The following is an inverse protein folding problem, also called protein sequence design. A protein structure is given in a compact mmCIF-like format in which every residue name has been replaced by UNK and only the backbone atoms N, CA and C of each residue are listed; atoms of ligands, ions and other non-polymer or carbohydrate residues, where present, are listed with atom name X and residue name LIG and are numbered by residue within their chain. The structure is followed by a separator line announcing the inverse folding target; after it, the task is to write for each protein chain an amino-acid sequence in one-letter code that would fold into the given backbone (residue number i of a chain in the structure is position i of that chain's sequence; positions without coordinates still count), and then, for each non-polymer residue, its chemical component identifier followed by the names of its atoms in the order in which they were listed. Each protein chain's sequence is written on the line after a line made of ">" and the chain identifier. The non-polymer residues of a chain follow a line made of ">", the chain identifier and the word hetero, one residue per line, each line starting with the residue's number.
data_IF_782911185277
#
_entry.id   IF_782911185277
#
_cell.length_a   1.000
_cell.length_b   1.000
_cell.length_c   1.000
_cell.angle_alpha   90.00
_cell.angle_beta   90.00
_cell.angle_gamma   90.00
#
_symmetry.space_group_name_H-M   'P 1'
#
loop_
_entity.id
_entity.type
_entity.pdbx_description
1 polymer ?
#
# COMPACT_ATOMS: atom_id res chain seq x y z
N UNK A 1 5.57 -6.91 -9.13
CA UNK A 1 5.17 -6.05 -9.84
C UNK A 1 5.54 -5.76 -11.24
N UNK A 2 6.60 -5.88 -11.54
CA UNK A 2 7.57 -5.68 -12.85
C UNK A 2 6.99 -7.02 -14.03
N UNK A 3 6.75 -8.23 -13.78
CA UNK A 3 6.04 -9.39 -14.15
C UNK A 3 4.80 -8.73 -15.02
N UNK A 4 3.76 -8.12 -14.02
CA UNK A 4 2.49 -8.07 -14.61
C UNK A 4 2.77 -6.68 -15.05
N UNK A 5 2.99 -5.85 -14.91
CA UNK A 5 3.32 -4.53 -15.45
C UNK A 5 3.70 -4.70 -17.17
N UNK A 6 4.71 -5.36 -17.03
CA UNK A 6 5.06 -5.56 -19.17
C UNK A 6 4.41 -6.50 -19.36
N UNK A 7 3.32 -7.29 -18.69
CA UNK A 7 2.25 -8.24 -19.54
C UNK A 7 0.76 -7.87 -19.89
N UNK A 8 0.31 -7.00 -18.92
CA UNK A 8 -1.02 -6.32 -18.85
C UNK A 8 -1.36 -4.87 -18.89
N UNK A 9 -0.18 -4.39 -18.74
CA UNK A 9 0.17 -2.90 -18.12
C UNK A 9 -0.39 -2.55 -17.24
N UNK A 10 -1.01 -3.37 -16.09
CA UNK A 10 -1.57 -2.84 -14.37
C UNK A 10 -0.54 -2.86 -13.49
N UNK A 11 -0.56 -1.74 -12.91
CA UNK A 11 0.14 -1.69 -12.01
C UNK A 11 -0.21 -1.65 -10.52
N UNK A 12 0.36 -2.82 -10.00
CA UNK A 12 0.15 -3.52 -8.71
C UNK A 12 0.70 -2.38 -7.59
N UNK A 13 -0.28 -2.38 -6.21
CA UNK A 13 0.79 -1.90 -5.06
C UNK A 13 1.21 -2.99 -4.68
N UNK A 14 2.45 -2.67 -3.46
CA UNK A 14 3.45 -4.00 -3.04
C UNK A 14 2.34 -4.81 -2.33
N UNK A 15 1.30 -4.88 -1.79
CA UNK A 15 0.45 -5.50 -1.25
C UNK A 15 -0.57 -6.67 -2.23
N UNK A 16 -0.63 -5.88 -3.03
CA UNK A 16 -1.54 -7.00 -4.15
C UNK A 16 -0.23 -8.09 -5.04
N UNK A 17 1.36 -7.25 -4.86
CA UNK A 17 2.00 -7.90 -5.33
C UNK A 17 2.81 -9.59 -4.69
N UNK A 18 2.39 -9.07 -3.16
CA UNK A 18 2.43 -10.28 -2.33
C UNK A 18 1.31 -11.36 -2.94
N UNK A 19 -0.11 -10.49 -2.83
CA UNK A 19 -1.24 -11.78 -2.96
C UNK A 19 -1.13 -12.20 -4.46
N UNK A 20 -0.49 -11.93 -5.58
CA UNK A 20 -0.47 -12.58 -6.38
C UNK A 20 0.72 -13.90 -6.70
N UNK A 21 1.89 -13.59 -5.77
CA UNK A 21 2.88 -14.09 -5.88
C UNK A 21 2.11 -15.49 -4.86
N UNK A 22 1.69 -15.09 -3.79
CA UNK A 22 1.07 -16.26 -2.80
C UNK A 22 -0.26 -17.46 -4.02
N UNK A 23 -1.21 -16.60 -4.44
CA UNK A 23 -2.18 -17.24 -6.10
C UNK A 23 -1.17 -18.14 -6.75
N UNK A 24 -0.19 -17.56 -7.47
CA UNK A 24 0.96 -18.12 -8.21
C UNK A 24 1.01 -19.16 -7.80
N UNK A 25 2.11 -19.65 -6.14
CA UNK A 25 2.34 -20.60 -5.49
C UNK A 25 1.32 -21.59 -5.53
N UNK A 26 -0.22 -21.43 -5.07
CA UNK A 26 -0.91 -22.10 -4.57
C UNK A 26 -1.52 -22.70 -6.03
N UNK A 27 -1.78 -22.10 -7.19
CA UNK A 27 -2.20 -22.80 -8.68
C UNK A 27 -1.67 -23.28 -9.49
N UNK A 28 0.21 -23.32 -8.96
CA UNK A 28 0.99 -24.36 -9.37
C UNK A 28 0.61 -25.52 -8.74
N UNK A 29 -0.18 -25.65 -7.20
CA UNK A 29 -0.74 -27.16 -6.90
C UNK A 29 -1.91 -27.08 -7.60
N UNK A 30 -2.87 -26.61 -8.16
CA UNK A 30 -4.43 -26.23 -7.92
C UNK A 30 -4.92 -25.87 -8.80
N UNK A 31 -3.98 -26.07 -10.44
CA UNK A 31 -4.61 -25.67 -11.81
C UNK A 31 -6.13 -25.58 -12.22
N UNK A 32 -7.24 -26.18 -11.23
CA UNK A 32 -8.49 -25.87 -11.77
C UNK A 32 -9.11 -24.70 -11.08
N UNK A 33 -8.12 -24.47 -10.14
CA UNK A 33 -8.97 -22.76 -9.58
C UNK A 33 -9.11 -21.51 -9.90
N UNK A 34 -10.10 -20.79 -9.85
CA UNK A 34 -9.54 -19.23 -10.45
C UNK A 34 -9.32 -18.79 -9.31
N UNK A 35 -8.64 -17.36 -9.24
CA UNK A 35 -7.69 -16.94 -8.26
C UNK A 35 -8.52 -15.52 -8.45
N UNK A 36 -8.96 -14.50 -6.82
CA UNK A 36 -9.00 -13.23 -6.83
C UNK A 36 -8.08 -12.87 -5.77
N UNK A 37 -7.84 -11.97 -6.69
CA UNK A 37 -6.72 -10.77 -5.69
C UNK A 37 -7.55 -9.87 -5.24
N UNK A 38 -7.16 -9.71 -3.88
CA UNK A 38 -7.96 -8.18 -3.29
C UNK A 38 -6.37 -6.75 -3.15
N UNK A 39 -6.51 -6.36 -3.78
CA UNK A 39 -6.01 -4.98 -4.07
C UNK A 39 -6.19 -4.00 -3.15
N UNK A 40 -5.43 -4.07 -1.71
CA UNK A 40 -5.58 -3.60 -0.50
C UNK A 40 -5.87 -1.94 -0.45
N UNK A 41 -4.94 -1.91 -1.13
CA UNK A 41 -4.26 -0.11 -1.82
C UNK A 41 -4.25 0.62 -2.72
N UNK A 42 -4.30 1.65 -3.14
CA UNK A 42 -3.89 2.40 -4.43
C UNK A 42 -2.23 2.38 -4.48
N UNK A 43 -2.09 1.79 -5.47
CA UNK A 43 -0.13 2.32 -6.05
C UNK A 43 0.35 2.72 -5.45
N UNK A 44 -0.05 4.29 -5.87
CA UNK A 44 0.02 5.82 -5.14
C UNK A 44 0.35 6.33 -3.63
N UNK A 45 -0.33 4.99 -2.56
CA UNK A 45 0.07 5.28 -1.36
C UNK A 45 1.58 4.75 -1.30
N UNK A 46 2.31 3.97 -2.15
CA UNK A 46 3.62 3.33 -2.10
C UNK A 46 4.32 3.75 -3.21
N UNK A 47 4.00 5.50 -3.89
CA UNK A 47 4.69 5.91 -5.06
C UNK A 47 6.07 5.38 -5.15
N UNK A 48 7.41 5.89 -3.90
CA UNK A 48 8.90 5.48 -3.86
C UNK A 48 8.90 3.80 -4.20
N UNK A 49 8.09 3.08 -3.86
CA UNK A 49 8.73 1.68 -3.98
C UNK A 49 7.77 1.41 -5.38
N UNK A 50 6.67 1.97 -6.12
CA UNK A 50 6.36 1.56 -6.98
C UNK A 50 7.44 1.96 -8.15
N UNK A 51 7.56 3.45 -8.39
CA UNK A 51 8.21 3.85 -9.74
C UNK A 51 9.56 3.21 -9.13
N UNK A 52 10.43 2.78 -8.46
CA UNK A 52 11.17 2.46 -8.08
C UNK A 52 11.39 1.16 -8.50
N UNK A 53 10.46 -0.01 -8.68
CA UNK A 53 10.22 -1.35 -9.30
C UNK A 53 10.03 -1.14 -10.44
N UNK A 54 9.29 -0.32 -11.07
CA UNK A 54 8.86 -0.02 -12.37
C UNK A 54 9.37 0.60 -13.32
N UNK A 55 10.45 1.80 -12.91
CA UNK A 55 11.29 2.32 -13.72
C UNK A 55 10.14 3.37 -14.10
N UNK A 56 9.40 3.82 -13.48
CA UNK A 56 8.30 4.90 -13.89
C UNK A 56 7.63 5.78 -13.47
N UNK A 57 6.88 6.93 -13.92
CA UNK A 57 6.72 7.87 -13.08
C UNK A 57 5.19 8.02 -13.14
N UNK A 58 4.43 7.86 -11.73
CA UNK A 58 3.33 7.30 -11.30
C UNK A 58 2.25 8.91 -10.72
N UNK A 59 1.40 9.17 -11.83
CA UNK A 59 0.21 9.98 -11.32
C UNK A 59 -0.60 9.66 -10.19
N UNK A 60 -0.55 10.88 -9.08
CA UNK A 60 -0.61 10.84 -7.95
C UNK A 60 -2.44 11.15 -8.20
N UNK A 61 -3.73 10.56 -7.84
CA UNK A 61 -4.77 10.93 -7.80
C UNK A 61 -4.95 12.38 -6.98
N UNK A 62 -6.14 13.10 -7.63
CA UNK A 62 -6.12 14.39 -6.94
C UNK A 62 -6.75 14.12 -5.27
N UNK A 63 -7.51 13.16 -4.97
CA UNK A 63 -8.03 13.06 -3.89
C UNK A 63 -6.81 12.88 -2.78
N UNK A 64 -5.84 12.20 -3.25
CA UNK A 64 -4.44 12.19 -2.60
C UNK A 64 -3.95 13.07 -1.94
N UNK A 65 -2.98 13.75 -3.59
CA UNK A 65 -2.38 15.24 -3.74
C UNK A 65 -3.47 16.27 -2.85
N UNK A 66 -4.62 16.27 -2.34
CA UNK A 66 -5.07 17.32 -1.28
C UNK A 66 -4.79 16.74 -0.21
N UNK A 67 -3.79 15.98 0.48
CA UNK A 67 -3.04 15.81 1.94
C UNK A 67 -1.89 16.41 1.95
N UNK A 68 -1.25 16.28 0.81
CA UNK A 68 0.09 16.44 -0.07
C UNK A 68 0.38 18.04 1.09
N UNK A 69 -0.16 18.90 0.66
CA UNK A 69 0.04 20.33 1.16
C UNK A 69 -0.50 20.50 2.12
N UNK A 70 -1.06 19.99 3.07
CA UNK A 70 -1.77 19.52 4.24
C UNK A 70 -0.46 19.46 5.39
N UNK A 71 -0.72 20.66 6.37
CA UNK A 71 0.31 20.82 7.32
C UNK A 71 -0.03 19.44 8.17
N UNK A 72 1.09 18.69 8.72
CA UNK A 72 1.10 17.79 9.56
C UNK A 72 0.77 17.44 10.96
N UNK A 73 -0.06 17.20 11.36
CA UNK A 73 -0.50 17.59 12.73
C UNK A 73 -0.45 16.26 13.67
N UNK A 74 1.12 15.97 14.32
CA UNK A 74 1.22 14.80 15.11
C UNK A 74 1.61 15.14 15.94
N UNK A 75 1.30 14.64 17.31
CA UNK A 75 2.01 15.00 18.61
C UNK A 75 3.48 13.46 18.24
N UNK A 76 4.58 13.57 18.90
CA UNK A 76 5.41 12.61 19.36
C UNK A 76 5.35 12.17 20.50
N UNK A 77 5.50 10.70 20.99
CA UNK A 77 5.18 10.07 22.06
C UNK A 77 5.82 9.56 22.37
N UNK A 78 6.75 8.84 23.59
CA UNK A 78 7.03 7.39 23.84
C UNK A 78 6.06 6.59 23.97
N UNK A 79 6.67 5.51 23.47
CA UNK A 79 6.07 4.40 23.47
C UNK A 79 5.65 3.81 25.15
N UNK A 80 4.46 4.03 26.21
CA UNK A 80 4.10 4.11 27.52
C UNK A 80 2.61 4.31 27.20
N UNK A 81 1.99 3.27 27.54
CA UNK A 81 0.29 3.17 27.89
C UNK A 81 0.15 4.26 28.95
N UNK A 82 0.91 4.67 30.19
CA UNK A 82 0.24 5.83 30.88
C UNK A 82 1.06 7.16 30.44
N UNK A 83 1.76 7.67 29.67
CA UNK A 83 1.74 8.38 28.91
C UNK A 83 1.13 9.09 27.76
N UNK A 84 0.49 7.75 27.23
CA UNK A 84 -0.90 8.25 25.88
C UNK A 84 -2.33 8.21 26.56
N UNK A 85 -2.40 7.48 27.90
CA UNK A 85 -3.68 7.31 28.76
C UNK A 85 -3.72 8.77 29.12
N UNK A 86 -2.39 9.36 30.03
CA UNK A 86 -2.47 10.75 30.54
C UNK A 86 -2.65 11.83 29.77
N UNK A 87 -2.26 11.63 28.48
CA UNK A 87 -2.45 12.76 27.18
C UNK A 87 -3.87 12.42 26.82
N UNK A 88 -4.74 11.01 26.62
CA UNK A 88 -6.11 11.67 26.32
C UNK A 88 -7.00 12.01 27.27
N UNK A 89 -6.57 11.41 28.39
CA UNK A 89 -7.45 11.94 29.72
C UNK A 89 -7.65 13.76 30.00
N UNK A 90 -6.46 14.28 29.53
CA UNK A 90 -6.20 15.52 29.76
C UNK A 90 -6.56 16.46 28.98
N UNK A 91 -7.08 15.88 27.68
CA UNK A 91 -7.36 16.52 26.24
C UNK A 91 -8.81 16.18 25.52
N UNK A 92 -9.53 15.18 25.62
CA UNK A 92 -10.58 14.76 25.56
C UNK A 92 -11.37 14.55 27.07
#
# INVERSE_FOLDING_TARGET
>A
MNKIHQKFGYIMDPHGAVGYLAWKAFEEQNPDHSGIILETAHPAKFLEEVEKTLEISLDIPERLEELSERKKEAELMPASFDQLKDYLLARF
#
